data_IF_023601637734
#
_entry.id   IF_023601637734
#
_cell.length_a   1.000
_cell.length_b   1.000
_cell.length_c   1.000
_cell.angle_alpha   90.00
_cell.angle_beta   90.00
_cell.angle_gamma   90.00
#
_symmetry.space_group_name_H-M   'P 1'
#
loop_
_entity.id
_entity.type
_entity.pdbx_description
1 polymer ?
#
# COMPACT_ATOMS: atom_id res chain seq x y z
N UNK A 1 -30.01 -51.11 -0.44
CA UNK A 1 -28.80 -50.57 -1.17
C UNK A 1 -27.95 -49.52 -0.24
N UNK A 2 -27.32 -49.78 0.61
CA UNK A 2 -26.43 -48.71 1.43
C UNK A 2 -25.20 -47.67 0.19
N UNK A 3 -25.35 -46.92 0.50
CA UNK A 3 -24.42 -45.81 0.46
C UNK A 3 -23.57 -44.98 1.50
N UNK A 4 -23.01 -45.30 2.09
CA UNK A 4 -21.97 -43.95 3.10
C UNK A 4 -20.99 -43.27 2.28
N UNK A 5 -21.57 -42.06 2.31
CA UNK A 5 -20.20 -41.16 1.53
C UNK A 5 -19.39 -40.79 2.78
N UNK A 6 -18.32 -41.02 2.74
CA UNK A 6 -17.01 -40.97 3.67
C UNK A 6 -16.80 -39.33 3.43
N UNK A 7 -16.59 -39.00 5.02
CA UNK A 7 -16.02 -37.69 4.89
C UNK A 7 -14.58 -37.68 4.87
N UNK A 8 -13.76 -36.99 3.66
CA UNK A 8 -12.08 -36.98 3.77
C UNK A 8 -12.05 -36.11 4.43
N UNK A 9 -10.90 -36.32 5.43
CA UNK A 9 -10.14 -35.39 6.38
C UNK A 9 -9.13 -34.61 5.17
N UNK A 10 -8.72 -33.59 5.46
CA UNK A 10 -7.91 -32.48 4.78
C UNK A 10 -6.78 -32.68 5.37
N UNK A 11 -5.64 -33.44 5.34
CA UNK A 11 -4.57 -33.71 6.04
C UNK A 11 -3.83 -32.07 5.52
N UNK A 12 -2.76 -31.61 6.72
CA UNK A 12 -1.85 -30.12 6.49
C UNK A 12 -0.36 -31.13 5.78
N UNK A 13 -0.16 -30.88 5.15
CA UNK A 13 1.07 -31.09 4.60
C UNK A 13 1.78 -29.75 4.58
N UNK A 14 2.79 -29.62 5.61
CA UNK A 14 3.49 -28.83 6.26
C UNK A 14 5.11 -28.68 5.52
N UNK A 15 5.24 -28.16 4.27
CA UNK A 15 6.27 -27.95 3.71
C UNK A 15 7.37 -27.08 4.04
N UNK A 16 8.31 -27.29 5.40
CA UNK A 16 9.43 -26.50 5.27
C UNK A 16 10.56 -25.64 4.49
N UNK A 17 10.85 -24.92 4.61
CA UNK A 17 11.93 -24.52 3.47
C UNK A 17 12.62 -23.63 4.28
N UNK A 18 14.02 -24.46 4.53
CA UNK A 18 15.49 -23.68 4.35
C UNK A 18 15.51 -22.36 4.97
N UNK A 19 16.37 -22.42 5.87
CA UNK A 19 16.97 -21.05 6.68
C UNK A 19 18.69 -20.97 5.92
N UNK A 20 18.78 -20.09 5.10
CA UNK A 20 20.44 -19.38 4.87
C UNK A 20 20.49 -18.54 5.80
N UNK A 21 21.68 -18.83 7.01
CA UNK A 21 21.99 -17.93 7.35
C UNK A 21 23.17 -17.19 7.04
N UNK A 22 23.83 -16.31 6.34
CA UNK A 22 24.86 -15.74 6.10
C UNK A 22 25.85 -14.55 7.02
N UNK A 23 26.24 -15.09 8.06
CA UNK A 23 27.15 -14.67 8.78
C UNK A 23 28.18 -14.25 7.70
N UNK A 24 28.68 -12.91 7.55
CA UNK A 24 29.83 -12.63 7.28
C UNK A 24 30.31 -11.60 8.12
N UNK A 25 31.15 -11.79 9.27
CA UNK A 25 32.37 -11.06 9.82
C UNK A 25 33.54 -11.03 8.80
N UNK A 26 34.33 -10.47 8.64
CA UNK A 26 35.36 -9.54 10.09
C UNK A 26 36.28 -8.24 9.07
N UNK A 27 36.29 -7.89 10.16
CA UNK A 27 37.15 -6.04 9.96
C UNK A 27 38.54 -6.65 9.68
N UNK A 28 38.72 -5.57 8.53
CA UNK A 28 39.79 -5.00 8.30
C UNK A 28 40.81 -3.50 8.33
N UNK A 29 41.39 -3.47 8.72
CA UNK A 29 42.04 -2.41 9.28
C UNK A 29 43.52 -1.97 8.43
N UNK A 30 43.27 -0.77 7.33
CA UNK A 30 44.66 -0.73 6.71
C UNK A 30 44.10 0.96 6.33
N UNK A 31 45.25 1.41 7.01
CA UNK A 31 45.61 2.92 6.80
C UNK A 31 46.45 3.25 5.63
N UNK A 32 46.18 4.14 4.96
CA UNK A 32 47.10 5.53 4.44
C UNK A 32 46.38 6.25 3.38
N UNK A 33 47.07 7.65 3.49
CA UNK A 33 46.87 8.82 2.51
C UNK A 33 46.56 8.32 0.73
N UNK A 34 45.49 9.52 0.68
CA UNK A 34 46.31 10.74 -0.27
C UNK A 34 44.64 11.47 -0.34
N UNK A 35 44.76 12.82 -0.19
CA UNK A 35 43.78 13.70 -0.36
C UNK A 35 43.94 14.37 -1.51
N UNK A 36 42.78 13.35 -2.71
CA UNK A 36 43.03 14.39 -3.66
C UNK A 36 40.99 15.36 -4.00
N UNK A 37 41.63 16.25 -3.72
CA UNK A 37 40.68 17.37 -4.08
C UNK A 37 39.75 17.16 -5.41
N UNK A 38 38.35 16.32 -4.86
CA UNK A 38 37.36 16.22 -5.26
C UNK A 38 36.67 17.65 -6.18
N UNK A 39 36.60 18.37 -6.71
CA UNK A 39 35.34 19.52 -7.14
C UNK A 39 34.46 18.75 -7.33
N UNK A 40 33.33 18.69 -6.03
CA UNK A 40 32.23 17.92 -6.39
C UNK A 40 31.00 19.03 -6.55
N UNK A 41 30.90 19.29 -7.60
CA UNK A 41 29.94 19.75 -8.64
C UNK A 41 28.56 19.70 -7.93
N UNK A 42 27.74 19.85 -6.50
CA UNK A 42 26.80 19.44 -5.93
C UNK A 42 25.32 19.75 -7.30
N UNK A 43 25.26 19.10 -7.74
CA UNK A 43 23.61 19.05 -8.56
C UNK A 43 23.08 18.39 -7.35
N UNK A 44 22.47 19.77 -6.86
CA UNK A 44 21.33 19.62 -6.29
C UNK A 44 20.19 18.73 -6.42
N UNK A 45 20.39 17.49 -6.29
CA UNK A 45 18.98 16.61 -6.63
C UNK A 45 17.85 17.24 -6.07
N UNK A 46 16.69 17.93 -6.47
CA UNK A 46 15.78 18.82 -5.89
C UNK A 46 15.02 17.15 -5.78
N UNK A 47 15.16 17.39 -3.82
CA UNK A 47 14.52 16.83 -3.32
C UNK A 47 12.84 16.70 -3.60
N UNK A 48 12.09 15.86 -4.78
CA UNK A 48 11.20 15.03 -4.85
C UNK A 48 10.43 14.40 -3.87
N UNK A 49 10.10 15.31 -2.96
CA UNK A 49 9.42 14.72 -1.59
C UNK A 49 7.77 14.68 -2.34
N UNK A 50 6.97 13.98 -2.06
CA UNK A 50 5.21 13.49 -2.17
C UNK A 50 4.89 14.98 -1.23
N UNK A 51 4.96 16.06 -2.42
CA UNK A 51 4.08 17.33 -1.95
C UNK A 51 2.86 17.61 -1.85
N UNK A 52 2.14 16.99 -1.00
CA UNK A 52 0.73 17.73 -1.23
C UNK A 52 0.44 18.81 -1.38
N UNK A 53 0.29 19.04 -2.39
CA UNK A 53 0.16 20.48 -3.15
C UNK A 53 -0.74 21.26 -2.08
N UNK A 54 -0.63 22.89 -2.57
CA UNK A 54 -1.59 23.83 -1.94
C UNK A 54 -3.10 23.03 -1.69
N UNK A 55 -3.34 22.68 -2.45
CA UNK A 55 -4.96 21.84 -2.90
C UNK A 55 -4.78 20.73 -2.38
N UNK A 56 -4.53 20.24 -1.23
CA UNK A 56 -4.50 18.91 -0.44
C UNK A 56 -4.10 17.56 -0.96
N UNK A 57 -4.12 17.73 -2.52
CA UNK A 57 -4.17 16.55 -3.56
C UNK A 57 -2.39 16.05 -3.71
N UNK A 58 -2.10 14.42 -3.11
CA UNK A 58 -1.01 13.52 -3.53
C UNK A 58 -0.60 14.02 -4.70
N UNK A 59 0.40 14.38 -5.24
CA UNK A 59 1.03 14.83 -6.38
C UNK A 59 2.79 14.53 -6.59
N UNK A 60 3.34 13.81 -8.16
CA UNK A 60 4.46 13.56 -8.20
C UNK A 60 4.51 14.45 -9.48
N UNK A 61 6.22 15.05 -9.79
CA UNK A 61 6.10 15.44 -10.97
C UNK A 61 6.31 14.61 -12.26
N UNK A 62 6.31 15.11 -13.28
CA UNK A 62 6.71 14.20 -14.50
C UNK A 62 7.72 12.95 -14.63
N UNK A 63 8.75 13.80 -14.07
CA UNK A 63 10.19 12.58 -13.85
C UNK A 63 10.21 12.33 -12.60
N UNK A 64 9.81 10.96 -11.86
CA UNK A 64 9.66 10.78 -10.18
C UNK A 64 10.84 9.59 -10.73
N UNK A 65 11.30 8.69 -9.35
CA UNK A 65 11.99 7.80 -8.96
C UNK A 65 10.65 6.55 -8.59
N UNK A 66 10.49 5.71 -9.33
CA UNK A 66 9.77 4.32 -8.44
C UNK A 66 10.10 4.11 -7.39
N UNK A 67 11.63 3.85 -6.90
CA UNK A 67 11.93 3.31 -5.73
C UNK A 67 11.57 4.49 -4.84
N UNK A 68 11.74 5.41 -4.95
CA UNK A 68 11.46 6.48 -3.85
C UNK A 68 10.41 6.80 -3.79
N UNK A 69 9.14 6.91 -4.69
CA UNK A 69 8.18 7.00 -4.37
C UNK A 69 7.39 5.79 -3.46
N UNK A 70 7.63 4.90 -3.70
CA UNK A 70 7.49 3.56 -3.38
C UNK A 70 8.04 3.26 -1.54
N UNK A 71 8.84 4.37 -1.29
CA UNK A 71 9.34 4.42 0.45
C UNK A 71 8.46 5.27 0.73
N UNK A 72 8.18 6.18 -0.21
CA UNK A 72 7.19 7.97 0.70
C UNK A 72 6.31 7.17 0.75
N UNK A 73 5.41 6.59 0.18
CA UNK A 73 3.93 5.88 0.03
C UNK A 73 3.84 4.60 1.05
N UNK A 74 4.95 4.43 2.02
CA UNK A 74 4.81 3.02 2.88
C UNK A 74 4.04 3.72 3.96
N UNK A 75 4.16 4.87 4.53
CA UNK A 75 3.31 5.27 5.52
C UNK A 75 1.81 5.30 5.49
N UNK A 76 1.76 6.34 4.29
CA UNK A 76 0.29 6.37 4.04
C UNK A 76 -0.34 4.73 3.76
N UNK A 77 0.03 3.94 2.91
CA UNK A 77 -0.45 2.17 2.80
C UNK A 77 -0.86 2.18 4.54
N UNK A 78 0.11 2.21 5.34
CA UNK A 78 -0.08 1.68 6.96
C UNK A 78 -1.02 2.26 7.47
N UNK A 79 -1.39 3.98 7.12
CA UNK A 79 -2.08 4.78 7.83
C UNK A 79 -3.62 3.60 7.22
N UNK A 80 -3.80 3.68 5.56
CA UNK A 80 -5.37 3.63 5.19
C UNK A 80 -5.47 1.70 5.16
N UNK A 81 -4.60 1.20 5.51
CA UNK A 81 -4.62 -0.26 6.25
C UNK A 81 -5.30 -0.29 7.61
N UNK A 82 -4.73 0.49 8.78
CA UNK A 82 -5.50 1.16 9.92
C UNK A 82 -6.73 1.50 9.76
N UNK A 83 -7.16 2.77 9.10
CA UNK A 83 -8.71 2.94 8.78
C UNK A 83 -8.80 2.10 8.39
N UNK A 84 -8.66 1.30 7.55
CA UNK A 84 -9.56 -0.01 6.78
C UNK A 84 -10.35 -0.87 8.03
N UNK A 85 -9.36 -1.54 8.98
CA UNK A 85 -9.44 -2.02 9.95
C UNK A 85 -10.21 -1.59 11.15
N UNK A 86 -10.36 -0.46 10.83
CA UNK A 86 -11.42 0.45 11.64
C UNK A 86 -12.88 0.46 11.34
N UNK A 87 -12.74 0.65 9.79
CA UNK A 87 -13.94 0.91 9.21
C UNK A 87 -15.15 -0.50 9.40
N UNK A 88 -13.86 -1.83 8.81
CA UNK A 88 -14.24 -3.21 9.14
C UNK A 88 -15.04 -3.48 10.11
N UNK A 89 -14.33 -2.78 11.24
CA UNK A 89 -15.01 -2.87 12.80
C UNK A 89 -15.97 -1.95 13.41
N UNK A 90 -16.24 -1.14 12.90
CA UNK A 90 -17.35 0.19 13.04
C UNK A 90 -18.34 0.33 11.94
N UNK A 91 -18.20 -0.16 10.85
CA UNK A 91 -18.67 0.40 9.61
C UNK A 91 -18.79 1.97 9.23
N UNK A 92 -17.91 2.35 10.16
CA UNK A 92 -17.84 3.97 9.51
C UNK A 92 -16.75 4.48 8.85
N UNK A 93 -17.17 5.40 7.95
CA UNK A 93 -15.94 5.32 6.75
C UNK A 93 -15.19 6.94 6.56
N UNK A 94 -16.03 7.89 7.61
CA UNK A 94 -15.70 9.22 8.10
C UNK A 94 -14.11 9.10 7.71
N UNK A 95 -13.26 8.42 8.37
CA UNK A 95 -11.51 8.94 8.06
C UNK A 95 -10.74 8.75 7.06
N UNK A 96 -11.89 7.16 6.41
CA UNK A 96 -11.29 7.26 4.33
C UNK A 96 -11.55 8.25 3.98
N UNK A 97 -13.21 8.70 4.47
CA UNK A 97 -13.53 10.00 3.18
C UNK A 97 -12.73 11.28 3.41
N UNK A 98 -11.94 11.86 4.80
CA UNK A 98 -11.48 12.78 4.84
C UNK A 98 -9.71 12.53 3.99
N UNK A 99 -9.24 11.56 4.34
CA UNK A 99 -8.28 11.08 3.47
C UNK A 99 -8.60 11.41 2.06
N UNK A 100 -9.45 10.84 1.23
CA UNK A 100 -9.81 10.81 -0.04
C UNK A 100 -9.84 12.53 -0.23
N UNK A 101 -10.94 12.83 0.37
CA UNK A 101 -10.64 14.47 0.39
C UNK A 101 -10.14 15.52 0.28
N UNK A 102 -8.71 15.30 1.26
CA UNK A 102 -7.41 15.55 1.23
C UNK A 102 -6.34 15.09 0.02
N UNK A 103 -6.53 13.98 0.10
CA UNK A 103 -5.25 13.63 -1.20
C UNK A 103 -5.46 13.23 -2.22
N UNK A 104 -7.09 12.84 -2.55
CA UNK A 104 -7.34 12.07 -4.09
C UNK A 104 -8.25 13.79 -4.86
N UNK A 105 -7.07 13.15 -6.33
CA UNK A 105 -7.99 14.17 -7.41
C UNK A 105 -9.16 14.31 -7.69
N UNK A 106 -9.91 15.57 -7.46
CA UNK A 106 -11.34 15.83 -8.14
C UNK A 106 -11.60 14.85 -9.48
N UNK A 107 -12.74 14.44 -10.19
CA UNK A 107 -13.06 14.35 -11.55
C UNK A 107 -12.35 15.24 -11.95
N UNK A 108 -12.15 15.66 -13.45
CA UNK A 108 -12.31 16.64 -14.03
C UNK A 108 -12.65 16.26 -15.73
N UNK A 109 -13.35 17.17 -16.20
CA UNK A 109 -13.92 16.16 -17.46
C UNK A 109 -13.01 16.23 -18.68
N UNK A 110 -12.03 16.45 -19.02
CA UNK A 110 -10.84 16.58 -19.43
C UNK A 110 -9.66 15.22 -19.48
N UNK A 111 -10.17 14.01 -18.51
CA UNK A 111 -9.52 13.08 -18.26
C UNK A 111 -10.19 11.87 -17.49
N UNK A 112 -9.62 10.65 -17.21
CA UNK A 112 -9.82 9.40 -16.83
C UNK A 112 -9.88 9.47 -15.39
N UNK A 113 -10.00 10.76 -14.55
CA UNK A 113 -9.81 10.53 -13.36
C UNK A 113 -11.57 10.38 -12.79
N UNK A 114 -11.50 9.41 -11.77
CA UNK A 114 -12.77 9.04 -11.29
C UNK A 114 -13.54 9.89 -10.24
N UNK A 115 -12.58 10.69 -9.96
CA UNK A 115 -13.26 11.77 -8.75
C UNK A 115 -13.33 10.89 -7.12
N UNK A 116 -13.51 12.10 -6.57
CA UNK A 116 -13.22 11.30 -4.91
C UNK A 116 -14.99 10.90 -4.68
N UNK A 117 -15.95 11.08 -4.99
CA UNK A 117 -17.44 10.27 -4.96
C UNK A 117 -17.07 9.20 -5.53
N UNK A 118 -16.82 8.55 -6.33
CA UNK A 118 -16.62 7.62 -7.17
C UNK A 118 -15.79 6.70 -5.94
N UNK A 119 -14.16 7.03 -5.51
CA UNK A 119 -13.76 6.45 -4.57
C UNK A 119 -14.03 6.42 -3.19
N UNK A 120 -14.79 7.19 -2.52
CA UNK A 120 -15.41 7.10 -1.29
C UNK A 120 -16.76 5.74 -1.47
N UNK A 121 -17.69 6.07 -2.32
CA UNK A 121 -18.78 5.20 -2.60
C UNK A 121 -18.04 3.87 -2.65
N UNK A 122 -17.61 3.19 -3.91
CA UNK A 122 -16.75 1.62 -3.98
C UNK A 122 -16.18 1.55 -2.34
N UNK A 123 -15.66 2.27 -1.84
CA UNK A 123 -14.90 1.83 -0.25
C UNK A 123 -16.22 2.12 0.48
N UNK A 124 -16.97 2.38 0.45
CA UNK A 124 -18.18 2.12 1.77
C UNK A 124 -18.96 1.06 0.99
N UNK A 125 -19.15 0.62 0.19
CA UNK A 125 -19.35 -0.72 -0.29
C UNK A 125 -18.84 -1.58 -0.23
N UNK A 126 -17.40 -1.24 -0.23
CA UNK A 126 -16.91 -2.82 0.27
C UNK A 126 -16.62 -2.56 1.88
N UNK A 127 -16.90 -1.52 2.22
CA UNK A 127 -16.72 -2.24 3.72
C UNK A 127 -18.12 -2.72 4.20
N UNK A 128 -19.12 -2.45 3.59
CA UNK A 128 -20.69 -2.83 3.76
C UNK A 128 -20.42 -4.40 3.13
N UNK A 129 -20.20 -4.36 2.15
CA UNK A 129 -19.99 -6.25 1.88
C UNK A 129 -19.64 -6.70 2.50
N UNK A 130 -18.17 -6.53 3.43
CA UNK A 130 -17.33 -7.91 4.27
C UNK A 130 -18.03 -7.84 5.57
N UNK A 131 -18.63 -6.70 6.09
CA UNK A 131 -19.56 -6.58 7.07
C UNK A 131 -20.58 -7.66 7.01
N UNK A 132 -21.21 -7.88 5.84
CA UNK A 132 -22.37 -8.49 5.44
C UNK A 132 -21.88 -9.64 5.74
N UNK A 133 -20.63 -10.43 5.24
CA UNK A 133 -20.42 -11.48 5.18
C UNK A 133 -19.45 -12.27 6.57
N UNK A 134 -19.37 -11.35 7.33
CA UNK A 134 -18.37 -11.93 8.43
C UNK A 134 -18.71 -11.37 9.86
N UNK A 135 -18.29 -12.26 10.93
CA UNK A 135 -19.01 -12.40 12.29
C UNK A 135 -18.51 -10.58 12.47
N UNK A 136 -18.86 -9.91 13.65
CA UNK A 136 -18.17 -8.72 14.60
C UNK A 136 -17.21 -9.41 15.31
N UNK A 137 -17.28 -10.75 15.91
CA UNK A 137 -16.21 -11.03 16.60
C UNK A 137 -14.91 -11.28 15.45
N UNK A 138 -14.61 -11.91 14.32
CA UNK A 138 -13.82 -11.79 13.17
C UNK A 138 -13.14 -10.56 13.22
N UNK A 139 -14.37 -9.62 12.66
CA UNK A 139 -14.00 -8.03 11.95
C UNK A 139 -13.56 -7.50 13.45
N UNK A 140 -13.62 -7.64 14.62
CA UNK A 140 -13.07 -7.15 15.91
C UNK A 140 -11.74 -7.62 15.88
N UNK A 141 -11.36 -8.45 16.01
CA UNK A 141 -9.28 -9.87 15.92
C UNK A 141 -9.02 -8.81 14.40
N UNK A 142 -9.97 -8.84 13.27
CA UNK A 142 -9.16 -8.63 11.95
C UNK A 142 -8.67 -6.97 12.32
N UNK A 143 -9.00 -6.04 12.92
CA UNK A 143 -8.95 -4.61 13.51
C UNK A 143 -7.79 -4.17 14.24
N UNK A 144 -8.13 -5.31 15.39
CA UNK A 144 -6.82 -5.44 16.11
C UNK A 144 -5.60 -6.00 15.37
N UNK A 145 -5.53 -7.03 14.82
CA UNK A 145 -4.31 -7.31 14.28
C UNK A 145 -3.65 -6.32 12.69
N UNK A 146 -5.01 -5.98 12.55
CA UNK A 146 -3.94 -4.79 11.74
C UNK A 146 -3.95 -3.22 11.82
N UNK A 147 -3.98 -3.13 13.52
CA UNK A 147 -3.75 -2.08 13.74
C UNK A 147 -1.80 -2.02 14.15
N UNK A 148 -1.44 -3.14 14.10
CA UNK A 148 0.20 -3.87 14.77
C UNK A 148 0.74 -3.68 12.85
N UNK A 149 0.54 -3.37 12.05
CA UNK A 149 1.27 -2.61 10.69
C UNK A 149 1.77 -1.45 11.02
N UNK A 150 3.09 -1.83 10.51
CA UNK A 150 4.14 -0.92 10.49
C UNK A 150 4.43 -1.26 9.23
N UNK A 151 5.56 -0.32 8.43
CA UNK A 151 6.51 -0.17 6.91
C UNK A 151 6.92 -1.22 6.91
N UNK A 152 7.83 -1.16 7.99
CA UNK A 152 8.64 -2.47 7.99
C UNK A 152 8.06 -3.92 7.38
N UNK A 153 7.02 -4.27 8.44
CA UNK A 153 5.94 -5.30 7.73
C UNK A 153 4.97 -4.97 6.62
N UNK A 154 5.29 -3.88 5.57
CA UNK A 154 4.78 -3.93 4.48
C UNK A 154 5.50 -4.93 3.53
N UNK A 155 4.83 -5.60 2.45
CA UNK A 155 5.44 -6.24 0.91
C UNK A 155 5.34 -5.28 0.01
N UNK A 156 6.11 -4.69 -0.49
CA UNK A 156 5.63 -4.13 -2.23
C UNK A 156 5.69 -4.97 -3.02
N UNK A 157 4.47 -4.80 -3.53
CA UNK A 157 3.74 -5.51 -4.79
C UNK A 157 3.61 -5.06 -6.25
N UNK A 158 3.85 -5.21 -7.04
CA UNK A 158 3.35 -5.07 -8.22
C UNK A 158 3.09 -3.49 -8.64
N UNK A 159 4.47 -2.97 -8.52
CA UNK A 159 4.27 -1.40 -8.81
C UNK A 159 5.05 -1.08 -9.97
N UNK A 160 4.36 -0.60 -10.65
CA UNK A 160 4.20 -0.30 -12.20
C UNK A 160 4.15 1.23 -12.60
N UNK A 161 4.94 1.63 -13.61
CA UNK A 161 4.55 2.77 -14.23
C UNK A 161 4.71 2.47 -16.06
N UNK A 162 3.23 3.00 -16.21
CA UNK A 162 2.72 2.92 -17.39
C UNK A 162 2.36 4.46 -18.78
N UNK A 163 2.13 4.08 -19.74
CA UNK A 163 1.97 5.49 -20.63
C UNK A 163 0.54 6.39 -19.82
N UNK A 164 0.85 7.45 -19.40
CA UNK A 164 -0.13 8.16 -18.44
C UNK A 164 -0.46 7.84 -17.44
N UNK A 165 0.20 6.64 -16.45
CA UNK A 165 -0.18 6.07 -15.05
C UNK A 165 0.99 5.55 -14.07
N UNK A 166 1.05 5.79 -12.83
CA UNK A 166 1.85 4.63 -11.90
C UNK A 166 0.89 4.32 -11.46
N UNK A 167 1.18 2.83 -10.49
CA UNK A 167 0.66 2.22 -9.57
C UNK A 167 1.60 1.66 -8.52
N UNK A 168 1.15 1.68 -7.10
CA UNK A 168 2.40 1.32 -6.01
C UNK A 168 1.00 0.59 -5.29
N UNK A 169 1.73 -0.96 -5.04
CA UNK A 169 0.83 -1.76 -4.45
C UNK A 169 1.55 -1.76 -3.07
N UNK A 170 0.79 -2.54 -2.04
CA UNK A 170 1.06 -2.68 -0.51
C UNK A 170 0.54 -3.31 0.40
N UNK A 171 1.43 -4.55 0.52
CA UNK A 171 0.72 -5.77 0.94
C UNK A 171 0.94 -5.75 2.24
N UNK A 172 -0.22 -6.26 3.47
CA UNK A 172 -0.02 -6.89 4.63
C UNK A 172 -1.13 -8.17 5.00
N UNK A 173 0.07 -8.78 5.41
CA UNK A 173 -1.16 -10.16 6.22
C UNK A 173 -0.66 -10.09 7.42
N UNK A 174 -2.25 -9.80 7.62
CA UNK A 174 -1.93 -10.07 9.75
C UNK A 174 -1.95 -11.42 10.13
N UNK A 175 -0.84 -11.92 11.18
CA UNK A 175 -0.66 -12.78 11.73
C UNK A 175 -1.84 -13.63 12.41
N UNK A 176 -1.28 -15.07 11.65
CA UNK A 176 -3.18 -15.83 12.45
C UNK A 176 -4.59 -15.25 11.82
N UNK A 177 -4.32 -14.53 10.79
CA UNK A 177 -5.67 -14.26 10.41
C UNK A 177 -6.07 -14.73 8.45
N UNK A 178 -6.05 -15.64 8.38
CA UNK A 178 -6.18 -16.27 6.62
C UNK A 178 -7.74 -15.79 5.97
N UNK A 179 -8.68 -15.90 7.00
CA UNK A 179 -10.11 -15.70 6.62
C UNK A 179 -10.16 -14.60 5.72
N UNK A 180 -9.32 -13.70 5.85
CA UNK A 180 -9.08 -12.29 4.78
C UNK A 180 -7.71 -11.80 3.78
N UNK A 181 -7.14 -12.90 3.56
CA UNK A 181 -6.01 -12.72 3.02
C UNK A 181 -5.26 -11.56 3.70
N UNK A 182 -4.42 -11.27 2.92
CA UNK A 182 -3.42 -10.17 2.40
C UNK A 182 -4.30 -8.86 2.29
N UNK A 183 -4.18 -7.50 3.37
CA UNK A 183 -4.96 -6.50 2.90
C UNK A 183 -3.80 -5.74 1.65
N UNK A 184 -4.41 -5.52 0.88
CA UNK A 184 -3.79 -5.13 -0.62
C UNK A 184 -3.98 -3.73 -0.59
N UNK A 185 -3.38 -2.66 -0.57
CA UNK A 185 -3.74 -1.20 -1.31
C UNK A 185 -3.07 -0.77 -2.01
N UNK A 186 -4.03 -0.65 -2.74
CA UNK A 186 -2.99 0.21 -4.35
C UNK A 186 -3.77 1.58 -4.56
N UNK A 187 -2.56 2.28 -5.06
CA UNK A 187 -2.35 3.73 -5.04
C UNK A 187 -2.22 4.08 -6.71
N UNK A 188 -3.18 4.27 -7.26
CA UNK A 188 -3.08 4.52 -9.13
C UNK A 188 -3.06 6.20 -8.83
N UNK A 189 -1.64 6.25 -9.44
CA UNK A 189 -1.74 8.25 -9.73
C UNK A 189 -1.94 8.25 -11.53
N UNK A 190 -2.21 9.13 -12.03
CA UNK A 190 -2.75 9.38 -13.70
C UNK A 190 -2.38 11.08 -14.00
N UNK A 191 -1.55 10.80 -15.14
CA UNK A 191 -0.52 11.81 -15.48
C UNK A 191 -1.84 12.77 -16.32
N UNK A 192 -1.11 13.61 -15.96
CA UNK A 192 -2.46 15.37 -16.06
C UNK A 192 -1.44 15.54 -17.79
N UNK A 193 -2.31 16.71 -18.48
CA UNK A 193 -1.50 17.14 -20.13
C UNK A 193 -0.28 17.56 -19.40
N UNK A 194 -0.36 18.58 -18.08
CA UNK A 194 1.38 19.07 -17.75
C UNK A 194 2.37 18.31 -17.58
N UNK A 195 2.07 16.60 -17.67
CA UNK A 195 2.68 16.27 -17.32
C UNK A 195 2.91 15.73 -15.46
N UNK A 196 2.41 16.44 -14.40
CA UNK A 196 2.66 16.11 -13.40
C UNK A 196 1.19 14.49 -13.12
N UNK A 197 1.80 14.00 -11.90
CA UNK A 197 0.91 12.73 -11.98
C UNK A 197 0.16 13.20 -10.60
N UNK A 198 -1.16 12.59 -10.65
CA UNK A 198 -2.34 13.08 -9.30
C UNK A 198 -2.99 11.58 -8.96
N UNK A 199 -3.04 11.81 -7.19
CA UNK A 199 -3.28 10.22 -6.84
C UNK A 199 -4.92 10.50 -7.63
N UNK A 200 -5.09 9.44 -8.68
CA UNK A 200 -6.56 9.55 -8.95
C UNK A 200 -7.49 8.32 -8.06
N UNK A 201 -6.94 7.46 -7.74
CA UNK A 201 -7.84 6.72 -6.30
C UNK A 201 -6.93 5.31 -6.13
N UNK A 202 -7.52 4.82 -4.45
CA UNK A 202 -6.72 4.09 -3.76
C UNK A 202 -7.96 2.96 -3.62
N UNK A 203 -7.53 1.59 -4.01
CA UNK A 203 -8.47 0.87 -3.96
C UNK A 203 -7.67 -0.14 -3.00
N UNK A 204 -8.38 -1.25 -2.28
CA UNK A 204 -8.19 -2.30 -1.40
C UNK A 204 -8.90 -3.26 -2.14
N UNK A 205 -7.51 -4.13 -2.33
CA UNK A 205 -8.33 -5.52 -3.18
C UNK A 205 -7.98 -6.90 -1.88
N UNK A 206 -8.92 -7.89 -2.73
CA UNK A 206 -8.47 -9.13 -1.89
C UNK A 206 -8.57 -10.22 -3.05
#
# INVERSE_FOLDING_TARGET
MKQRRKKLKKGIIMSTILACSLLFGSIGVGAETKVTQQTSTSVSVTKASATVSKKGVLTFPKKFSMKKVTSELKPEAVKLIKIYGESLNTGKTKSFNSYVNKHVAEKADSNYLLGRKYVRDNYSQKVKEMRKVNSKKTLSTYSKAVKEVKTSKLKVDNTYKGTGFATFTYQFQPKNFDAFGWVTVKFKFTQLKNGKYVLENVYFIY
#
